data_IF_638888746337
#
_entry.id   IF_638888746337
#
_cell.length_a   1.000
_cell.length_b   1.000
_cell.length_c   1.000
_cell.angle_alpha   90.00
_cell.angle_beta   90.00
_cell.angle_gamma   90.00
#
_symmetry.space_group_name_H-M   'P 1'
#
loop_
_entity.id
_entity.type
_entity.pdbx_description
1 polymer ?
#
# COMPACT_ATOMS: atom_id res chain seq x y z
N UNK A 1 -8.85 -0.39 -4.25
CA UNK A 1 -8.71 -0.94 -3.04
C UNK A 1 -7.95 -0.19 -2.17
N UNK A 2 -7.70 0.41 -1.38
CA UNK A 2 -6.92 1.39 -0.89
C UNK A 2 -6.34 0.58 0.52
N UNK A 3 -6.92 -0.71 0.75
CA UNK A 3 -5.77 -1.56 1.85
C UNK A 3 -4.42 -1.90 1.05
N UNK A 4 -3.56 -1.89 2.33
CA UNK A 4 -2.38 -2.83 2.32
C UNK A 4 -1.80 -3.79 2.94
N UNK A 5 -3.42 -4.33 3.80
CA UNK A 5 -3.08 -5.12 4.46
C UNK A 5 -4.56 -6.09 4.27
N UNK A 6 -3.88 -7.57 4.61
CA UNK A 6 -5.42 -8.82 4.32
C UNK A 6 -5.67 -9.34 5.28
N UNK A 7 -6.13 -9.99 6.21
CA UNK A 7 -5.86 -11.25 7.08
C UNK A 7 -5.68 -12.36 5.84
N UNK A 8 -4.66 -13.19 6.74
CA UNK A 8 -4.57 -14.53 6.14
C UNK A 8 -5.72 -15.82 6.29
N UNK A 9 -6.99 -15.42 7.42
CA UNK A 9 -8.11 -16.36 7.27
C UNK A 9 -9.12 -15.59 6.72
N UNK A 10 -9.84 -16.12 6.52
CA UNK A 10 -11.17 -16.13 6.03
C UNK A 10 -11.25 -15.52 4.60
N UNK A 11 -10.24 -15.85 3.61
CA UNK A 11 -10.10 -15.51 2.36
C UNK A 11 -9.96 -13.91 2.41
N UNK A 12 -9.74 -13.06 3.05
CA UNK A 12 -10.14 -11.78 3.41
C UNK A 12 -9.40 -10.88 1.80
N UNK A 13 -7.94 -11.32 1.78
CA UNK A 13 -7.48 -10.69 -0.04
C UNK A 13 -8.09 -11.31 -0.98
N UNK A 14 -8.69 -11.85 -1.32
CA UNK A 14 -9.95 -12.26 -2.21
C UNK A 14 -10.88 -11.90 -2.34
N UNK A 15 -11.87 -11.58 -1.04
CA UNK A 15 -12.71 -11.14 -0.77
C UNK A 15 -12.95 -9.62 -0.30
N UNK A 16 -11.50 -8.87 -0.53
CA UNK A 16 -11.03 -7.42 -0.13
C UNK A 16 -11.61 -7.12 0.75
N UNK A 17 -11.64 -7.91 2.02
CA UNK A 17 -11.97 -7.16 3.25
C UNK A 17 -10.03 -6.82 3.94
N UNK A 18 -10.08 -5.67 3.95
CA UNK A 18 -8.43 -5.25 4.26
C UNK A 18 -8.79 -4.11 5.24
N UNK A 19 -7.30 -3.72 5.87
CA UNK A 19 -7.44 -2.57 6.32
C UNK A 19 -5.63 -1.67 5.63
N UNK A 20 -6.16 0.02 5.93
CA UNK A 20 -4.73 0.64 5.80
C UNK A 20 -3.95 0.79 6.81
N UNK A 21 -2.94 -0.08 6.67
CA UNK A 21 -1.96 0.17 8.05
C UNK A 21 -0.62 0.56 7.57
N UNK A 22 -0.46 0.85 6.53
CA UNK A 22 0.91 1.12 5.84
C UNK A 22 1.12 2.30 4.97
N UNK A 23 1.99 3.40 5.61
CA UNK A 23 1.86 4.56 4.86
C UNK A 23 3.32 5.22 4.87
N UNK A 24 3.70 6.25 3.81
CA UNK A 24 4.63 6.84 3.41
C UNK A 24 4.47 8.40 3.94
N UNK A 25 5.05 8.62 5.47
CA UNK A 25 4.52 10.29 5.80
C UNK A 25 5.45 11.16 5.39
N UNK A 26 5.32 12.32 4.30
CA UNK A 26 6.38 13.26 4.63
C UNK A 26 5.82 14.51 4.70
N UNK A 27 7.19 15.72 5.24
CA UNK A 27 6.81 16.90 5.39
C UNK A 27 6.86 17.90 3.86
N UNK A 28 6.17 19.26 4.48
CA UNK A 28 6.17 19.74 3.11
C UNK A 28 7.04 20.02 1.74
N UNK A 29 8.60 19.72 2.63
CA UNK A 29 9.35 19.54 1.08
C UNK A 29 9.17 18.40 0.59
N UNK A 30 8.74 16.99 1.06
CA UNK A 30 8.14 15.99 0.41
C UNK A 30 7.18 15.99 -0.33
N UNK A 31 6.27 16.59 0.03
CA UNK A 31 5.01 16.89 -1.20
C UNK A 31 5.31 18.07 -1.70
N UNK A 32 6.22 19.23 -1.83
CA UNK A 32 6.80 19.52 -2.74
C UNK A 32 7.40 18.79 -4.08
N UNK A 33 7.72 18.06 -3.95
CA UNK A 33 8.63 16.64 -4.84
C UNK A 33 7.06 15.59 -5.57
N UNK A 34 6.22 15.27 -4.34
CA UNK A 34 5.60 14.27 -4.31
C UNK A 34 5.09 14.13 -5.87
N UNK A 35 5.19 12.99 -6.88
CA UNK A 35 4.25 12.68 -7.94
C UNK A 35 3.28 11.63 -7.81
N UNK A 36 3.85 10.42 -7.40
CA UNK A 36 2.30 9.27 -7.73
C UNK A 36 2.73 8.77 -6.08
N UNK A 37 1.19 8.32 -5.66
CA UNK A 37 1.13 7.48 -4.43
C UNK A 37 0.05 5.72 -5.03
N UNK A 38 0.57 4.79 -4.66
CA UNK A 38 0.07 3.87 -5.55
C UNK A 38 0.19 2.19 -4.31
N UNK A 39 -1.03 1.67 -4.54
CA UNK A 39 -0.93 0.10 -3.52
C UNK A 39 -0.53 -0.88 -4.68
N UNK A 40 0.50 -1.53 -4.42
CA UNK A 40 0.40 -2.52 -5.81
C UNK A 40 0.29 -4.24 -5.14
N UNK A 41 -0.64 -4.26 -5.22
CA UNK A 41 -1.57 -4.76 -4.53
C UNK A 41 -1.28 -6.46 -5.42
N UNK A 42 -0.99 -6.94 -6.27
CA UNK A 42 -0.29 -7.85 -6.86
C UNK A 42 1.08 -8.35 -6.26
N UNK A 43 2.08 -7.42 -6.11
CA UNK A 43 3.32 -7.51 -5.69
C UNK A 43 3.64 -7.83 -4.44
N UNK A 44 2.53 -8.20 -3.40
CA UNK A 44 2.96 -9.15 -2.32
C UNK A 44 1.79 -10.36 -2.28
N UNK A 45 1.69 -10.81 -3.94
CA UNK A 45 0.40 -12.09 -3.30
C UNK A 45 1.41 -13.19 -3.02
N UNK A 46 1.59 -14.27 -2.71
CA UNK A 46 2.22 -15.59 -1.67
C UNK A 46 3.10 -15.60 -0.70
N UNK A 47 3.71 -14.49 -0.91
CA UNK A 47 4.99 -13.54 0.16
C UNK A 47 4.46 -13.02 1.41
N UNK A 48 3.52 -11.97 1.33
CA UNK A 48 3.23 -11.36 2.55
C UNK A 48 1.40 -11.04 2.57
N UNK A 49 0.69 -11.34 3.75
CA UNK A 49 -0.46 -10.27 4.26
C UNK A 49 -0.52 -8.87 3.64
N UNK A 50 0.41 -8.33 3.52
CA UNK A 50 0.51 -7.17 3.29
C UNK A 50 1.13 -6.96 1.77
N UNK A 51 0.55 -5.75 0.98
CA UNK A 51 0.79 -5.63 -0.27
C UNK A 51 1.64 -3.85 -0.72
N UNK A 52 2.84 -3.94 -1.27
CA UNK A 52 4.17 -2.95 -1.06
C UNK A 52 3.09 -1.38 -1.07
N UNK A 53 3.30 -0.30 -0.48
CA UNK A 53 2.93 1.15 -0.66
C UNK A 53 3.91 1.76 -1.46
N UNK A 54 4.13 2.18 -2.88
CA UNK A 54 4.58 2.63 -3.29
C UNK A 54 4.31 4.34 -3.58
N UNK A 55 5.90 5.42 -3.75
CA UNK A 55 5.55 6.88 -3.64
C UNK A 55 6.46 6.97 -5.06
N UNK A 56 6.39 7.67 -5.93
CA UNK A 56 7.43 8.66 -6.83
C UNK A 56 7.75 9.71 -6.31
N UNK A 57 9.25 10.39 -6.21
CA UNK A 57 9.25 11.92 -6.00
C UNK A 57 10.33 12.15 -7.13
N UNK A 58 9.87 13.32 -7.44
CA UNK A 58 10.39 14.47 -8.34
C UNK A 58 11.92 15.07 -7.86
N UNK A 59 12.92 14.21 -7.85
CA UNK A 59 14.15 14.75 -7.37
C UNK A 59 15.29 16.13 -8.05
#
# INVERSE_FOLDING_TARGET
GPYSWWSNRGRAREDNKGWRIDYILGNDAAKERFKDARIVRAGGLQVSDHAPVVVDFDI
#
